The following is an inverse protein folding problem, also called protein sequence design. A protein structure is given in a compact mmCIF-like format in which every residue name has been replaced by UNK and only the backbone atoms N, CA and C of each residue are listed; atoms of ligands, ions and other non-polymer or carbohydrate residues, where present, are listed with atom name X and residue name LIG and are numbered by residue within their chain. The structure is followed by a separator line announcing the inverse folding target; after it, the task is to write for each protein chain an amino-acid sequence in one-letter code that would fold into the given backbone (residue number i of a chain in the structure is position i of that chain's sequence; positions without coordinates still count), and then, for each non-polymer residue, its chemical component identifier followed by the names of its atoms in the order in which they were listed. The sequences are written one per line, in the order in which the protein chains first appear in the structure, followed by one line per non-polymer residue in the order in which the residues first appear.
data_IF_010798248116
#
_entry.id   IF_010798248116
#
_cell.length_a   1.000
_cell.length_b   1.000
_cell.length_c   1.000
_cell.angle_alpha   90.00
_cell.angle_beta   90.00
_cell.angle_gamma   90.00
#
_symmetry.space_group_name_H-M   'P 1'
#
loop_
_entity.id
_entity.type
_entity.pdbx_description
1 polymer ?
#
# COMPACT_ATOMS: atom_id res chain seq x y z
N UNK A 1 5.29 26.06 -9.49
CA UNK A 1 6.16 25.47 -7.75
C UNK A 1 5.65 23.88 -8.12
N UNK A 2 6.32 22.85 -8.62
CA UNK A 2 5.83 21.58 -8.34
C UNK A 2 5.54 21.37 -7.15
N UNK A 3 4.08 20.68 -6.84
CA UNK A 3 4.05 20.53 -5.62
C UNK A 3 4.25 19.03 -5.82
N UNK A 4 5.73 19.02 -4.93
CA UNK A 4 6.56 17.64 -4.48
C UNK A 4 5.30 17.14 -3.35
N UNK A 5 4.30 16.60 -3.67
CA UNK A 5 3.92 15.65 -2.38
C UNK A 5 5.08 15.11 -1.57
N UNK A 6 4.94 15.96 -0.27
CA UNK A 6 6.27 14.93 0.29
C UNK A 6 5.57 13.54 0.89
N UNK A 7 6.41 12.67 -0.01
CA UNK A 7 6.42 11.77 0.82
C UNK A 7 6.97 10.79 2.56
N UNK A 8 6.08 10.84 3.04
CA UNK A 8 6.22 11.34 4.43
C UNK A 8 7.38 9.89 5.09
N UNK A 9 8.48 10.86 4.48
CA UNK A 9 9.86 10.44 4.73
C UNK A 9 10.41 11.29 5.54
N UNK A 10 9.30 11.97 6.50
CA UNK A 10 9.96 12.70 8.02
C UNK A 10 9.48 11.65 8.77
N UNK A 11 9.28 10.25 9.06
CA UNK A 11 9.15 9.69 9.70
C UNK A 11 9.25 8.34 9.27
N UNK A 12 10.06 7.21 9.18
CA UNK A 12 10.49 6.32 8.61
C UNK A 12 9.72 5.38 9.65
N UNK A 13 9.11 5.40 10.95
CA UNK A 13 7.91 4.50 11.37
C UNK A 13 6.78 4.81 10.80
N UNK A 14 6.08 5.97 10.29
CA UNK A 14 5.19 6.10 9.52
C UNK A 14 5.17 5.41 8.40
N UNK A 15 6.01 5.49 7.71
CA UNK A 15 6.50 4.96 6.11
C UNK A 15 6.29 3.00 6.24
N UNK A 16 7.11 2.68 7.50
CA UNK A 16 6.85 1.43 7.64
C UNK A 16 5.65 1.04 8.22
N UNK A 17 4.94 1.70 8.73
CA UNK A 17 3.52 1.60 9.06
C UNK A 17 2.42 1.13 8.11
N UNK A 18 2.37 2.57 6.91
CA UNK A 18 1.32 2.59 5.94
C UNK A 18 1.92 1.17 4.56
N UNK A 19 3.44 1.46 4.83
CA UNK A 19 3.82 0.22 3.84
C UNK A 19 3.36 -1.19 3.89
N UNK A 20 3.77 -1.60 5.12
CA UNK A 20 3.22 -2.73 5.61
C UNK A 20 1.86 -2.84 5.92
N UNK A 21 0.89 -2.18 5.87
CA UNK A 21 -0.37 -2.42 5.69
C UNK A 21 -0.83 -2.47 4.15
N UNK A 22 -0.30 -1.67 3.01
CA UNK A 22 -0.66 -2.02 1.85
C UNK A 22 -0.09 -2.92 1.60
N UNK A 23 1.15 -3.70 2.02
CA UNK A 23 1.31 -5.29 1.49
C UNK A 23 0.51 -5.89 2.26
N UNK A 24 -0.07 -6.15 3.37
CA UNK A 24 -1.34 -6.48 3.99
C UNK A 24 -2.37 -6.77 2.61
N UNK A 25 -2.83 -5.73 2.73
CA UNK A 25 -4.00 -5.30 1.91
C UNK A 25 -3.83 -6.00 0.19
N UNK A 26 -2.66 -5.70 -0.13
CA UNK A 26 -2.16 -6.56 -1.51
C UNK A 26 -1.92 -7.69 -1.51
N UNK A 27 -1.46 -8.23 -0.11
CA UNK A 27 -1.46 -9.70 -0.33
C UNK A 27 -2.64 -10.80 -0.19
N UNK A 28 -3.22 -10.00 0.60
CA UNK A 28 -4.95 -10.64 0.77
C UNK A 28 -5.94 -10.10 -0.55
N UNK A 29 -5.76 -9.27 -1.68
CA UNK A 29 -6.40 -9.00 -2.68
C UNK A 29 -5.78 -10.03 -3.72
N UNK A 30 -4.37 -10.40 -3.59
CA UNK A 30 -3.26 -11.31 -4.54
C UNK A 30 -3.84 -12.59 -4.40
N UNK A 31 -4.08 -12.93 -3.29
CA UNK A 31 -4.82 -14.17 -2.64
C UNK A 31 -6.26 -14.68 -2.92
N UNK A 32 -6.98 -13.77 -3.14
CA UNK A 32 -8.41 -13.65 -3.27
C UNK A 32 -8.65 -13.94 -4.63
N UNK A 33 -7.50 -12.71 -5.54
CA UNK A 33 -7.64 -13.11 -7.04
C UNK A 33 -6.82 -14.63 -7.25
N UNK A 34 -5.86 -15.05 -7.10
CA UNK A 34 -5.34 -16.33 -6.95
C UNK A 34 -6.35 -17.91 -7.14
N UNK A 35 -6.82 -17.61 -5.45
CA UNK A 35 -8.18 -18.73 -5.20
C UNK A 35 -9.44 -18.13 -6.16
N UNK A 36 -9.71 -17.25 -6.82
CA UNK A 36 -10.51 -17.26 -8.08
C UNK A 36 -10.73 -17.39 -8.99
N UNK A 37 -9.22 -17.31 -9.54
CA UNK A 37 -8.53 -17.44 -10.93
C UNK A 37 -7.89 -19.09 -11.18
N UNK A 38 -8.18 -20.19 -9.69
CA UNK A 38 -7.83 -21.43 -9.64
C UNK A 38 -9.38 -22.11 -9.81
N UNK A 39 -10.36 -21.71 -9.27
CA UNK A 39 -11.72 -21.58 -9.31
C UNK A 39 -12.53 -21.78 -10.31
N UNK A 40 -12.05 -20.78 -11.70
CA UNK A 40 -12.96 -20.36 -12.67
C UNK A 40 -12.30 -21.78 -13.72
N UNK A 41 -10.73 -21.96 -13.41
CA UNK A 41 -10.22 -22.78 -14.26
C UNK A 41 -10.45 -23.89 -14.09
N UNK A 42 -10.64 -24.39 -12.50
CA UNK A 42 -11.37 -26.23 -12.46
C UNK A 42 -12.86 -25.96 -13.01
N UNK A 43 -13.40 -25.40 -13.23
CA UNK A 43 -14.76 -24.57 -13.83
C UNK A 43 -14.74 -25.72 -14.89
N UNK A 44 -14.01 -24.96 -15.86
CA UNK A 44 -13.74 -25.18 -17.23
C UNK A 44 -12.99 -26.20 -17.42
N UNK A 45 -12.50 -26.74 -16.23
CA UNK A 45 -12.02 -28.18 -16.83
C UNK A 45 -13.30 -29.26 -16.61
N UNK A 46 -13.81 -28.72 -15.72
CA UNK A 46 -15.03 -29.70 -14.98
C UNK A 46 -16.26 -29.78 -16.04
N UNK A 47 -16.34 -28.80 -17.18
CA UNK A 47 -17.41 -28.45 -18.33
C UNK A 47 -16.79 -28.91 -19.18
N UNK A 48 -15.30 -29.38 -19.42
CA UNK A 48 -14.56 -30.38 -20.31
C UNK A 48 -14.82 -31.40 -20.26
N UNK A 49 -14.90 -32.38 -18.93
CA UNK A 49 -14.97 -33.31 -18.58
C UNK A 49 -16.26 -34.19 -19.18
N UNK A 50 -17.29 -33.22 -18.60
CA UNK A 50 -18.73 -33.43 -18.74
C UNK A 50 -18.98 -34.01 -20.23
N UNK A 51 -18.44 -33.01 -20.64
CA UNK A 51 -18.59 -33.12 -22.36
C UNK A 51 -18.20 -34.29 -23.42
N UNK A 52 -17.06 -34.47 -22.56
CA UNK A 52 -16.02 -35.95 -22.90
C UNK A 52 -16.56 -36.99 -22.24
N UNK A 53 -17.75 -36.88 -21.57
CA UNK A 53 -18.42 -38.30 -20.57
C UNK A 53 -18.89 -39.21 -21.02
N UNK A 54 -19.88 -38.98 -22.68
CA UNK A 54 -20.57 -39.51 -23.84
C UNK A 54 -19.94 -39.81 -24.56
N UNK A 55 -18.42 -39.51 -24.71
CA UNK A 55 -17.31 -39.29 -26.01
C UNK A 55 -16.84 -40.39 -25.70
N UNK A 56 -16.45 -41.82 -26.61
CA UNK A 56 -15.50 -42.44 -26.74
C UNK A 56 -14.34 -42.51 -28.03
N UNK A 57 -13.44 -42.92 -27.52
CA UNK A 57 -12.09 -42.11 -29.00
C UNK A 57 -10.84 -41.99 -28.30
N UNK A 58 -9.43 -42.39 -29.09
CA UNK A 58 -8.29 -42.36 -28.77
C UNK A 58 -7.99 -40.79 -28.37
N UNK A 59 -8.77 -39.76 -29.13
CA UNK A 59 -8.44 -38.74 -29.29
C UNK A 59 -9.24 -38.10 -28.22
N UNK A 60 -10.40 -38.79 -27.05
CA UNK A 60 -10.90 -38.22 -25.74
C UNK A 60 -10.09 -39.28 -24.64
N UNK A 61 -9.62 -39.88 -24.64
CA UNK A 61 -8.54 -40.54 -24.28
C UNK A 61 -7.54 -39.29 -23.71
N UNK A 62 -6.35 -39.03 -24.89
CA UNK A 62 -5.76 -37.71 -24.83
C UNK A 62 -6.00 -36.88 -24.20
N UNK A 63 -7.41 -36.17 -24.26
CA UNK A 63 -7.66 -35.25 -24.03
C UNK A 63 -7.88 -34.81 -22.59
N UNK A 64 -8.98 -36.03 -21.69
CA UNK A 64 -8.96 -36.51 -20.72
C UNK A 64 -7.53 -36.32 -19.70
N UNK A 65 -6.11 -37.07 -20.48
CA UNK A 65 -4.95 -36.85 -19.63
C UNK A 65 -4.17 -35.56 -19.78
N UNK A 66 -4.72 -34.94 -20.59
CA UNK A 66 -4.20 -33.33 -20.93
C UNK A 66 -4.78 -32.58 -19.71
N UNK A 67 -6.36 -33.04 -19.59
CA UNK A 67 -7.11 -32.59 -18.45
C UNK A 67 -6.77 -32.69 -16.89
N UNK A 68 -6.13 -33.89 -17.04
CA UNK A 68 -6.07 -34.59 -15.44
C UNK A 68 -4.38 -33.67 -15.47
N UNK A 69 -3.46 -33.67 -16.00
CA UNK A 69 -2.10 -32.53 -15.87
C UNK A 69 -2.63 -31.35 -15.74
N UNK A 70 -2.92 -31.24 -16.61
CA UNK A 70 -3.40 -29.66 -16.19
C UNK A 70 -4.09 -29.43 -14.47
N UNK A 71 -4.91 -30.29 -14.28
CA UNK A 71 -5.36 -30.57 -12.58
C UNK A 71 -4.64 -30.30 -11.83
N UNK A 72 -3.55 -31.07 -11.76
CA UNK A 72 -2.15 -31.60 -10.96
C UNK A 72 -1.06 -30.29 -10.87
N UNK A 73 -1.05 -29.26 -12.58
CA UNK A 73 -0.21 -28.09 -12.53
C UNK A 73 -1.19 -27.57 -12.06
N UNK A 74 -2.70 -26.90 -11.78
CA UNK A 74 -3.23 -26.17 -10.92
C UNK A 74 -3.12 -26.17 -9.69
N UNK A 75 -3.12 -27.86 -9.54
CA UNK A 75 -3.23 -28.09 -7.90
C UNK A 75 -1.84 -27.79 -7.10
N UNK A 76 -0.68 -27.83 -8.22
CA UNK A 76 0.66 -27.27 -7.65
C UNK A 76 0.84 -25.85 -7.32
N UNK A 77 0.36 -25.34 -8.56
CA UNK A 77 0.10 -23.55 -8.77
C UNK A 77 0.46 -23.16 -7.78
N UNK A 78 -1.46 -23.49 -7.24
CA UNK A 78 -2.23 -23.20 -6.28
C UNK A 78 -1.22 -23.13 -4.86
N UNK A 79 -0.89 -24.10 -4.55
CA UNK A 79 0.20 -24.49 -3.22
C UNK A 79 1.30 -23.30 -3.49
N UNK A 80 1.85 -23.10 -4.41
CA UNK A 80 2.73 -22.41 -4.81
C UNK A 80 2.94 -21.00 -4.26
N UNK A 81 1.45 -20.72 -4.70
CA UNK A 81 0.97 -19.07 -5.08
C UNK A 81 0.59 -18.85 -3.62
N UNK A 82 0.36 -19.57 -2.54
CA UNK A 82 -0.71 -19.21 -1.45
C UNK A 82 1.02 -19.36 -0.44
N UNK A 83 1.55 -20.12 -0.34
CA UNK A 83 3.30 -20.25 0.34
C UNK A 83 3.77 -19.44 -0.07
N UNK A 84 4.47 -18.39 -1.46
CA UNK A 84 4.88 -16.93 -2.17
C UNK A 84 4.00 -16.03 -1.19
N UNK A 85 2.73 -16.02 -1.83
CA UNK A 85 1.70 -14.53 -1.03
C UNK A 85 1.89 -15.24 0.85
N UNK A 86 2.15 -15.78 1.23
CA UNK A 86 1.89 -15.46 3.14
C UNK A 86 3.24 -14.94 3.34
N UNK A 87 4.39 -15.39 2.54
CA UNK A 87 5.68 -14.57 3.04
C UNK A 87 5.82 -12.44 3.07
N UNK A 88 5.29 -11.87 2.21
CA UNK A 88 4.96 -11.03 1.97
C UNK A 88 3.45 -10.14 3.00
N UNK A 89 2.84 -11.18 2.95
CA UNK A 89 1.72 -10.86 4.20
C UNK A 89 2.32 -10.52 5.55
N UNK A 90 2.98 -11.98 6.11
CA UNK A 90 3.54 -11.77 7.47
C UNK A 90 5.19 -10.64 7.84
N UNK A 91 5.28 -10.01 5.96
CA UNK A 91 6.92 -9.27 6.43
C UNK A 91 5.65 -7.86 6.25
N UNK A 92 4.41 -7.61 6.13
CA UNK A 92 3.39 -6.61 6.02
C UNK A 92 2.73 -6.55 7.50
N UNK A 93 2.88 -7.78 8.35
CA UNK A 93 2.59 -7.80 9.27
C UNK A 93 3.32 -7.11 10.56
N UNK A 94 4.24 -8.03 10.46
CA UNK A 94 5.85 -7.26 10.91
C UNK A 94 6.46 -5.85 11.14
N UNK A 95 6.19 -5.36 9.89
CA UNK A 95 6.34 -4.44 9.46
C UNK A 95 5.56 -2.98 10.15
N UNK A 96 4.00 -3.18 9.70
CA UNK A 96 2.81 -2.33 10.44
C UNK A 96 3.27 -2.28 12.14
N UNK A 97 3.07 -3.87 12.76
CA UNK A 97 3.60 -3.60 13.88
C UNK A 97 4.18 -2.85 14.37
N UNK A 98 5.12 -3.23 13.97
CA UNK A 98 6.63 -2.44 14.44
C UNK A 98 6.66 -1.26 14.26
N UNK A 99 5.90 -0.65 13.09
CA UNK A 99 5.65 0.70 12.49
C UNK A 99 5.04 1.31 13.04
N UNK A 100 3.94 0.78 14.07
CA UNK A 100 2.50 1.52 14.16
C UNK A 100 3.39 1.59 15.84
N UNK A 101 3.80 0.60 16.69
CA UNK A 101 4.17 0.45 17.93
C UNK A 101 5.19 1.88 18.20
N UNK A 102 6.26 1.76 17.09
CA UNK A 102 7.39 2.76 17.58
C UNK A 102 6.85 4.34 17.45
N UNK A 103 6.15 4.67 16.45
CA UNK A 103 5.25 5.91 15.47
C UNK A 103 4.42 6.60 17.01
N UNK A 104 3.57 5.56 17.69
CA UNK A 104 2.97 5.38 18.98
C UNK A 104 4.04 6.20 20.29
N UNK A 105 5.23 5.74 19.98
CA UNK A 105 5.92 6.22 20.96
C UNK A 105 6.62 7.59 20.50
N UNK A 106 7.08 7.79 19.78
CA UNK A 106 7.73 9.14 18.98
C UNK A 106 6.49 10.30 18.84
N UNK A 107 5.33 10.21 18.72
CA UNK A 107 4.36 10.68 18.70
C UNK A 107 4.14 12.05 19.15
N UNK A 108 4.26 12.23 20.47
CA UNK A 108 4.66 12.95 21.82
C UNK A 108 6.03 13.99 21.28
N UNK A 109 6.80 13.51 21.49
CA UNK A 109 8.04 14.15 20.83
C UNK A 109 7.93 14.70 19.82
N UNK A 110 7.49 14.98 18.83
CA UNK A 110 7.33 15.31 17.81
C UNK A 110 6.33 16.62 17.98
N UNK A 111 5.06 16.01 18.52
CA UNK A 111 4.13 17.22 19.07
C UNK A 111 4.79 18.21 20.38
N UNK A 112 5.53 17.57 20.94
CA UNK A 112 6.41 18.69 21.46
C UNK A 112 7.71 19.67 20.68
N UNK A 113 7.95 19.00 19.60
CA UNK A 113 8.88 19.66 18.93
C UNK A 113 8.21 20.87 18.06
N UNK A 114 6.91 20.50 17.74
CA UNK A 114 6.10 21.01 16.79
C UNK A 114 5.72 22.58 17.81
N UNK A 115 4.93 22.11 18.58
CA UNK A 115 4.92 23.25 19.57
C UNK A 115 5.90 24.14 19.75
N UNK A 116 7.16 24.00 20.03
CA UNK A 116 8.29 24.96 20.51
C UNK A 116 8.82 25.61 18.77
N UNK A 117 8.90 24.98 18.09
CA UNK A 117 8.75 25.68 16.29
C UNK A 117 8.04 26.83 16.23
N UNK A 118 6.52 26.20 16.70
CA UNK A 118 5.39 27.53 16.22
C UNK A 118 5.52 28.44 17.50
N UNK A 119 5.93 28.03 18.62
CA UNK A 119 6.39 29.64 19.70
C UNK A 119 7.75 30.19 19.11
N UNK A 120 8.57 29.38 18.81
CA UNK A 120 9.62 30.12 18.38
C UNK A 120 9.50 30.53 16.90
N UNK A 121 8.87 30.23 15.99
CA UNK A 121 7.90 31.52 15.36
C UNK A 121 7.43 32.71 15.51
N UNK A 122 6.30 32.54 16.41
CA UNK A 122 5.76 33.35 16.71
C UNK A 122 6.95 34.91 17.47
N UNK A 123 7.51 34.06 18.31
CA UNK A 123 8.23 35.42 18.05
C UNK A 123 9.44 35.81 17.94
N UNK A 124 9.62 35.45 16.86
CA UNK A 124 10.60 35.76 15.58
C UNK A 124 9.62 36.66 14.93
N UNK A 125 8.29 36.36 14.25
CA UNK A 125 7.48 37.20 13.82
C UNK A 125 6.64 38.10 14.57
N UNK A 126 6.72 38.48 15.55
CA UNK A 126 5.52 39.13 16.42
C UNK A 126 5.84 39.65 17.72
N UNK A 127 7.37 38.78 18.23
CA UNK A 127 7.80 39.33 19.51
C UNK A 127 7.24 38.76 20.71
N UNK A 128 6.35 38.06 20.80
CA UNK A 128 5.51 37.29 21.60
C UNK A 128 4.75 35.83 21.28
N UNK A 129 5.02 35.03 22.27
CA UNK A 129 4.60 33.86 22.01
C UNK A 129 3.32 33.81 21.89
N UNK A 130 2.45 34.21 22.85
CA UNK A 130 0.97 34.07 22.71
C UNK A 130 0.21 34.70 21.46
N UNK A 131 0.80 35.31 20.39
CA UNK A 131 0.05 35.97 19.62
C UNK A 131 -1.24 34.94 18.86
N UNK A 132 -2.15 35.01 19.82
CA UNK A 132 -3.36 34.13 18.89
C UNK A 132 -3.82 34.42 17.32
N UNK A 133 -3.58 35.93 17.18
CA UNK A 133 -4.36 36.23 16.04
C UNK A 133 -3.94 36.13 14.92
N UNK A 134 -4.33 35.44 13.73
CA UNK A 134 -3.77 35.00 12.70
C UNK A 134 -4.05 36.06 11.51
N UNK A 135 -2.89 37.31 11.62
CA UNK A 135 -2.43 38.29 10.86
C UNK A 135 -1.83 37.64 9.53
N UNK A 136 -2.89 37.77 7.79
CA UNK A 136 -2.60 37.34 6.99
C UNK A 136 -1.18 38.28 7.03
N UNK A 137 0.32 37.04 6.48
CA UNK A 137 1.77 38.14 6.06
C UNK A 137 1.25 39.51 5.67
N UNK A 138 2.01 40.03 5.99
CA UNK A 138 2.22 41.32 5.79
C UNK A 138 2.58 41.55 4.21
N UNK A 139 1.63 42.29 3.26
CA UNK A 139 1.70 42.63 2.27
C UNK A 139 2.87 43.25 1.60
N UNK A 140 3.96 42.80 1.46
CA UNK A 140 5.25 43.52 1.46
C UNK A 140 5.04 44.36 0.01
N UNK A 141 5.09 45.68 0.63
CA UNK A 141 4.09 46.39 -0.73
C UNK A 141 5.28 46.76 -1.14
N UNK A 142 5.19 46.47 -2.58
CA UNK A 142 6.56 46.45 -3.71
C UNK A 142 6.52 48.02 -4.16
N UNK A 143 7.03 48.88 -2.82
CA UNK A 143 7.54 50.21 -3.13
C UNK A 143 8.41 50.24 -3.70
N UNK A 144 8.72 50.00 -4.78
CA UNK A 144 10.36 50.74 -5.70
C UNK A 144 10.30 50.08 -6.80
N UNK A 145 9.83 51.15 -7.93
CA UNK A 145 10.09 50.95 -9.31
C UNK A 145 9.32 51.66 -9.82
N UNK A 146 9.20 53.55 -9.44
CA UNK A 146 8.90 53.96 -10.41
C UNK A 146 9.41 55.75 -9.76
N UNK A 147 11.05 56.09 -10.01
CA UNK A 147 11.47 56.94 -10.36
C UNK A 147 12.66 56.36 -10.95
N UNK A 148 13.24 56.51 -12.04
CA UNK A 148 13.32 57.35 -13.05
C UNK A 148 13.01 57.73 -14.38
N UNK A 149 11.92 58.89 -14.46
CA UNK A 149 11.93 59.64 -16.04
C UNK A 149 13.36 60.17 -16.24
#
# INVERSE_FOLDING_TARGET
MQPSIPVPTDNLHKFMATFGLVLIVFSVGAMIFAYNSAHRELISIAETYLALEDKTGKSVQEMKELLEKRIDILASNRVFYLFLLTLPLAVGWVMAWTGFERWRKLQPLHDELLELQVVKARIEAYGDSNHRQFIAAPQVKKERARSKE
#
